data_IF_700197251794
#
_entry.id   IF_700197251794
#
_cell.length_a   1.000
_cell.length_b   1.000
_cell.length_c   1.000
_cell.angle_alpha   90.00
_cell.angle_beta   90.00
_cell.angle_gamma   90.00
#
_symmetry.space_group_name_H-M   'P 1'
#
loop_
_entity.id
_entity.type
_entity.pdbx_description
1 polymer ?
#
# COMPACT_ATOMS: atom_id res chain seq x y z
N UNK A 1 -61.60 -46.27 -5.69
CA UNK A 1 -60.51 -47.34 -5.62
C UNK A 1 -59.32 -46.89 -5.98
N UNK A 2 -58.20 -46.51 -5.39
CA UNK A 2 -56.89 -46.07 -5.32
C UNK A 2 -56.00 -47.08 -5.85
N UNK A 3 -55.91 -47.72 -7.47
CA UNK A 3 -55.15 -48.72 -7.69
C UNK A 3 -53.66 -48.69 -7.22
N UNK A 4 -52.98 -49.08 -6.24
CA UNK A 4 -51.90 -49.65 -5.49
C UNK A 4 -50.34 -49.40 -6.97
N UNK A 5 -49.95 -47.96 -6.84
CA UNK A 5 -48.64 -47.77 -7.70
C UNK A 5 -47.62 -49.49 -7.68
N UNK A 6 -47.47 -50.42 -7.07
CA UNK A 6 -47.06 -51.82 -6.79
C UNK A 6 -47.61 -52.48 -7.85
N UNK A 7 -48.34 -52.49 -7.93
CA UNK A 7 -49.78 -53.44 -9.07
C UNK A 7 -49.53 -53.09 -10.44
N UNK A 8 -49.41 -51.54 -10.23
CA UNK A 8 -49.28 -50.98 -11.81
C UNK A 8 -47.66 -51.12 -12.19
N UNK A 9 -46.66 -50.72 -11.55
CA UNK A 9 -45.58 -51.15 -11.78
C UNK A 9 -45.08 -52.73 -11.97
N UNK A 10 -45.59 -53.75 -11.35
CA UNK A 10 -45.47 -55.09 -11.69
C UNK A 10 -46.16 -55.40 -13.27
N UNK A 11 -47.40 -55.30 -13.40
CA UNK A 11 -47.89 -54.96 -14.69
C UNK A 11 -47.11 -54.95 -15.70
N UNK A 12 -46.60 -53.69 -15.80
CA UNK A 12 -45.63 -53.23 -16.50
C UNK A 12 -44.45 -53.78 -16.81
N UNK A 13 -43.86 -54.63 -15.91
CA UNK A 13 -42.68 -54.86 -15.74
C UNK A 13 -42.85 -56.37 -16.48
N UNK A 14 -43.48 -56.74 -16.39
CA UNK A 14 -43.92 -58.33 -17.02
C UNK A 14 -44.40 -57.87 -18.79
N UNK A 15 -44.22 -56.41 -19.07
CA UNK A 15 -44.77 -55.88 -20.47
C UNK A 15 -43.40 -55.51 -21.18
N UNK A 16 -42.29 -56.19 -20.87
CA UNK A 16 -40.94 -55.72 -20.93
C UNK A 16 -39.89 -55.68 -22.25
N UNK A 17 -40.87 -55.10 -23.42
CA UNK A 17 -40.62 -54.89 -24.27
C UNK A 17 -41.39 -53.74 -25.52
N UNK A 18 -41.60 -52.68 -24.86
CA UNK A 18 -41.88 -51.52 -25.70
C UNK A 18 -40.51 -50.43 -25.73
N UNK A 19 -39.77 -50.90 -27.31
CA UNK A 19 -38.59 -50.32 -27.81
C UNK A 19 -39.43 -48.60 -27.95
N UNK A 20 -38.14 -47.79 -27.55
CA UNK A 20 -38.62 -46.41 -28.21
C UNK A 20 -38.74 -46.16 -29.58
N UNK A 21 -39.85 -45.60 -30.45
CA UNK A 21 -39.61 -45.13 -31.73
C UNK A 21 -38.23 -44.50 -32.09
N UNK A 22 -37.81 -45.26 -33.30
CA UNK A 22 -36.41 -44.55 -33.80
C UNK A 22 -36.47 -43.43 -34.02
N UNK A 23 -35.59 -42.71 -33.36
CA UNK A 23 -34.91 -41.15 -33.33
C UNK A 23 -35.96 -40.31 -32.12
N UNK A 24 -36.64 -41.02 -31.04
CA UNK A 24 -37.14 -40.41 -29.78
C UNK A 24 -35.93 -39.99 -29.16
N UNK A 25 -35.01 -40.48 -29.32
CA UNK A 25 -33.79 -40.20 -28.11
C UNK A 25 -32.80 -38.75 -28.79
N UNK A 26 -32.81 -38.71 -30.02
CA UNK A 26 -32.37 -37.46 -30.62
C UNK A 26 -33.49 -36.32 -30.66
N UNK A 27 -34.52 -36.34 -30.53
CA UNK A 27 -35.87 -35.44 -30.40
C UNK A 27 -35.59 -35.08 -28.64
N UNK A 28 -35.15 -36.14 -28.33
CA UNK A 28 -35.29 -35.70 -26.84
C UNK A 28 -34.01 -35.14 -26.58
N UNK A 29 -32.91 -35.15 -26.73
CA UNK A 29 -32.00 -34.10 -26.73
C UNK A 29 -31.82 -33.23 -27.22
N UNK A 30 -32.31 -33.26 -28.40
CA UNK A 30 -32.95 -31.59 -29.40
C UNK A 30 -33.59 -30.60 -28.72
N UNK A 31 -34.82 -31.21 -27.78
CA UNK A 31 -35.63 -30.53 -27.21
C UNK A 31 -34.89 -30.44 -25.41
N UNK A 32 -33.95 -30.98 -25.03
CA UNK A 32 -33.25 -30.97 -23.84
C UNK A 32 -32.34 -29.94 -24.12
N UNK A 33 -31.81 -29.44 -25.17
CA UNK A 33 -30.71 -28.70 -25.43
C UNK A 33 -31.04 -27.30 -25.83
N UNK A 34 -32.15 -27.02 -26.04
CA UNK A 34 -33.01 -26.29 -26.40
C UNK A 34 -33.59 -25.33 -25.45
N UNK A 35 -33.94 -25.77 -24.13
CA UNK A 35 -34.08 -26.18 -23.18
C UNK A 35 -33.11 -25.04 -21.86
N UNK A 36 -32.05 -25.78 -22.49
CA UNK A 36 -30.58 -25.20 -21.72
C UNK A 36 -29.90 -24.46 -22.02
N UNK A 37 -30.42 -23.81 -23.13
CA UNK A 37 -30.00 -22.21 -23.93
C UNK A 37 -30.59 -21.14 -23.83
N UNK A 38 -31.91 -21.65 -22.85
CA UNK A 38 -32.76 -20.16 -23.35
C UNK A 38 -32.35 -18.90 -21.03
N UNK A 39 -31.11 -18.65 -21.25
CA UNK A 39 -30.68 -18.46 -20.29
C UNK A 39 -29.54 -17.18 -20.38
N UNK A 40 -29.98 -16.29 -20.84
CA UNK A 40 -29.11 -14.45 -20.87
C UNK A 40 -28.42 -14.57 -20.91
N UNK A 41 -27.96 -13.94 -22.81
CA UNK A 41 -26.70 -12.93 -23.50
C UNK A 41 -26.61 -12.02 -22.66
N UNK A 42 -27.25 -11.53 -21.99
CA UNK A 42 -27.56 -10.61 -21.35
C UNK A 42 -26.03 -9.75 -20.24
N UNK A 43 -25.48 -11.16 -19.52
CA UNK A 43 -24.17 -10.82 -18.20
C UNK A 43 -23.26 -10.40 -18.41
N UNK A 44 -22.86 -10.14 -20.14
CA UNK A 44 -21.11 -10.23 -20.73
C UNK A 44 -21.37 -7.92 -20.55
N UNK A 45 -22.78 -7.55 -20.58
CA UNK A 45 -22.60 -6.28 -20.74
C UNK A 45 -22.14 -5.54 -19.39
N UNK A 46 -22.77 -6.27 -18.26
CA UNK A 46 -22.64 -5.74 -17.05
C UNK A 46 -21.01 -5.98 -16.28
N UNK A 47 -20.54 -6.75 -16.92
CA UNK A 47 -19.14 -7.13 -16.42
C UNK A 47 -18.35 -5.94 -17.58
N UNK A 48 -18.33 -5.76 -18.74
CA UNK A 48 -18.21 -4.56 -19.42
C UNK A 48 -18.00 -3.42 -18.43
N UNK A 49 -18.98 -3.33 -17.88
CA UNK A 49 -19.58 -1.89 -17.28
C UNK A 49 -18.47 -1.62 -15.61
N UNK A 50 -18.59 -2.90 -15.03
CA UNK A 50 -17.85 -2.90 -14.18
C UNK A 50 -16.41 -2.15 -14.41
N UNK A 51 -15.86 -3.18 -15.28
CA UNK A 51 -14.19 -3.44 -16.19
C UNK A 51 -14.42 -1.81 -16.89
N UNK A 52 -15.15 -1.03 -16.85
CA UNK A 52 -15.22 0.23 -17.56
C UNK A 52 -14.79 1.49 -16.34
N UNK A 53 -15.67 1.21 -15.47
CA UNK A 53 -15.65 2.06 -13.88
C UNK A 53 -14.54 2.03 -13.49
N UNK A 54 -13.70 0.58 -13.40
CA UNK A 54 -12.26 0.18 -12.51
C UNK A 54 -11.34 0.93 -13.37
N UNK A 55 -11.34 0.84 -14.90
CA UNK A 55 -10.10 1.55 -15.65
C UNK A 55 -10.16 3.14 -15.96
N UNK A 56 -11.71 3.63 -15.58
CA UNK A 56 -11.85 5.61 -15.31
C UNK A 56 -11.54 5.84 -13.95
N UNK A 57 -11.39 5.33 -13.20
CA UNK A 57 -10.89 5.30 -11.82
C UNK A 57 -9.54 5.33 -11.60
N UNK A 58 -8.69 4.04 -12.62
CA UNK A 58 -7.26 4.18 -12.63
C UNK A 58 -6.88 5.25 -13.30
N UNK A 59 -7.57 5.07 -14.80
CA UNK A 59 -7.25 6.06 -15.59
C UNK A 59 -6.97 7.48 -15.15
N UNK A 60 -8.33 8.09 -14.51
CA UNK A 60 -7.87 9.24 -13.48
C UNK A 60 -6.94 9.65 -12.47
N UNK A 61 -7.30 8.74 -11.69
CA UNK A 61 -6.03 8.59 -10.51
C UNK A 61 -4.53 8.82 -10.92
N UNK A 62 -4.37 7.85 -12.10
CA UNK A 62 -3.18 7.91 -12.89
C UNK A 62 -3.09 9.74 -13.25
N UNK A 63 -4.12 9.98 -14.21
CA UNK A 63 -4.09 11.18 -14.52
C UNK A 63 -3.73 12.07 -13.58
N UNK A 64 -4.51 12.12 -12.26
CA UNK A 64 -4.47 13.11 -11.66
C UNK A 64 -2.61 13.43 -10.97
N UNK A 65 -2.23 11.97 -10.36
CA UNK A 65 -0.86 11.38 -10.09
C UNK A 65 0.23 12.47 -11.13
N UNK A 66 -0.08 12.25 -12.71
CA UNK A 66 0.83 12.48 -13.54
C UNK A 66 0.77 14.15 -13.33
N UNK A 67 -0.92 14.67 -13.69
CA UNK A 67 -1.08 16.00 -13.92
C UNK A 67 -0.38 16.29 -12.10
N UNK A 68 -0.24 15.95 -11.46
CA UNK A 68 0.26 16.94 -10.19
C UNK A 68 1.76 16.84 -9.73
N UNK A 69 2.16 15.47 -10.78
CA UNK A 69 3.24 15.20 -10.84
C UNK A 69 4.31 16.09 -12.22
N UNK A 70 2.91 16.86 -13.13
CA UNK A 70 3.65 17.65 -14.09
C UNK A 70 4.99 18.47 -13.74
N UNK A 71 6.21 18.43 -14.17
CA UNK A 71 7.16 19.70 -13.67
C UNK A 71 6.69 20.49 -14.88
N UNK A 72 6.33 21.83 -14.66
CA UNK A 72 6.32 22.84 -15.03
C UNK A 72 7.40 22.98 -16.18
N UNK A 73 7.25 22.65 -17.19
CA UNK A 73 7.84 22.82 -18.76
C UNK A 73 7.76 23.79 -18.39
N UNK A 74 8.09 24.90 -18.17
CA UNK A 74 8.26 26.64 -18.43
C UNK A 74 9.68 26.42 -19.48
N UNK A 75 8.54 26.55 -20.33
CA UNK A 75 9.84 27.26 -22.12
C UNK A 75 8.93 28.84 -21.86
N UNK A 76 10.51 29.34 -21.35
CA UNK A 76 10.54 30.67 -21.43
C UNK A 76 11.67 30.57 -21.05
N UNK A 77 12.77 31.17 -21.96
CA UNK A 77 13.97 31.70 -21.20
C UNK A 77 13.78 32.62 -20.55
N UNK A 78 14.05 32.93 -18.83
CA UNK A 78 13.48 34.19 -18.07
C UNK A 78 14.29 32.86 -16.66
N UNK A 79 15.61 33.59 -16.81
CA UNK A 79 16.20 32.92 -15.35
C UNK A 79 15.64 32.37 -14.55
N UNK A 80 15.31 31.24 -14.45
CA UNK A 80 15.25 29.76 -13.23
C UNK A 80 15.78 29.81 -13.05
N UNK A 81 16.16 31.06 -11.34
CA UNK A 81 16.88 31.29 -10.18
C UNK A 81 15.69 29.96 -9.25
N UNK A 82 15.55 28.66 -9.60
CA UNK A 82 14.59 27.67 -8.35
C UNK A 82 15.54 28.10 -7.58
N UNK A 83 15.11 28.91 -6.59
CA UNK A 83 15.65 29.27 -5.23
C UNK A 83 15.60 27.69 -4.83
N UNK A 84 16.53 26.72 -5.00
CA UNK A 84 16.84 25.84 -4.19
C UNK A 84 17.22 25.97 -2.30
N UNK A 85 16.42 25.93 -1.85
CA UNK A 85 16.21 26.28 -0.09
C UNK A 85 17.97 25.70 -0.05
N UNK A 86 18.90 26.92 0.58
CA UNK A 86 19.65 26.56 1.31
C UNK A 86 20.09 25.49 2.11
N UNK A 87 20.41 23.97 2.31
CA UNK A 87 20.69 23.24 3.74
C UNK A 87 21.97 23.71 4.23
N UNK A 88 22.03 23.25 5.66
CA UNK A 88 23.29 23.64 6.66
C UNK A 88 24.24 23.54 5.62
N UNK A 89 24.62 22.44 4.80
CA UNK A 89 25.76 22.06 4.41
C UNK A 89 26.24 23.23 2.93
N UNK A 90 25.15 23.70 2.37
CA UNK A 90 25.37 24.70 1.36
C UNK A 90 26.00 26.08 2.15
N UNK A 91 26.11 26.12 2.93
CA UNK A 91 26.87 27.31 4.23
C UNK A 91 28.31 27.22 3.87
N UNK A 92 28.81 25.75 3.69
CA UNK A 92 30.60 25.79 3.90
C UNK A 92 31.06 24.19 4.14
N UNK A 93 31.78 24.22 3.48
CA UNK A 93 32.61 22.65 3.10
C UNK A 93 32.52 22.37 4.47
N UNK A 94 32.83 22.37 5.58
CA UNK A 94 32.87 21.85 6.96
C UNK A 94 31.39 21.75 7.35
N UNK A 95 30.84 22.96 7.38
CA UNK A 95 29.52 22.13 7.79
C UNK A 95 28.53 21.10 6.92
N UNK A 96 28.81 20.94 5.36
CA UNK A 96 28.41 20.07 5.07
C UNK A 96 29.15 18.59 4.97
N UNK A 97 30.13 18.67 5.51
CA UNK A 97 30.71 16.82 6.13
C UNK A 97 29.86 16.61 7.76
N UNK A 98 29.40 18.24 8.66
CA UNK A 98 28.54 18.00 9.76
C UNK A 98 27.49 17.44 9.40
N UNK A 99 26.64 17.88 8.34
CA UNK A 99 25.46 17.47 7.85
C UNK A 99 25.32 16.00 6.75
N UNK A 100 26.25 15.76 6.24
CA UNK A 100 26.25 14.68 5.69
C UNK A 100 26.63 13.45 6.97
N UNK A 101 27.66 14.03 7.31
CA UNK A 101 27.75 13.09 8.89
C UNK A 101 26.48 12.29 9.67
N UNK A 102 25.63 13.30 9.68
CA UNK A 102 24.50 12.78 10.54
C UNK A 102 23.19 12.33 10.12
N UNK A 103 22.76 13.09 8.97
CA UNK A 103 22.06 12.35 7.89
C UNK A 103 22.57 10.81 7.51
N UNK A 104 23.61 10.43 6.79
CA UNK A 104 23.99 8.89 6.84
C UNK A 104 24.02 8.06 8.57
N UNK A 105 24.91 8.43 9.18
CA UNK A 105 24.25 7.98 10.29
C UNK A 105 22.30 7.85 10.56
N UNK A 106 21.74 8.82 10.49
CA UNK A 106 20.30 8.47 11.24
C UNK A 106 19.95 7.86 10.26
N UNK A 107 20.18 7.77 8.93
CA UNK A 107 19.94 6.15 7.80
C UNK A 107 20.45 4.93 8.16
N UNK A 108 21.52 5.08 8.70
CA UNK A 108 21.80 4.02 9.37
C UNK A 108 21.63 3.04 10.23
N UNK A 109 21.06 4.12 10.98
CA UNK A 109 20.80 3.83 12.71
C UNK A 109 19.04 2.97 12.04
N UNK A 110 18.46 3.67 11.22
CA UNK A 110 17.37 3.73 11.07
C UNK A 110 17.24 2.29 9.75
N UNK A 111 18.24 1.71 9.27
CA UNK A 111 18.15 0.91 8.53
C UNK A 111 18.63 -0.82 9.62
N UNK A 112 19.15 -0.14 10.30
CA UNK A 112 19.43 -1.75 11.30
C UNK A 112 18.00 -2.24 12.57
N UNK A 113 16.89 -0.95 12.52
CA UNK A 113 15.87 -0.82 13.41
C UNK A 113 14.94 -2.30 13.09
N UNK A 114 14.48 -3.32 13.85
CA UNK A 114 13.70 -4.32 13.22
C UNK A 114 12.27 -4.01 13.92
N UNK A 115 11.50 -4.03 12.91
CA UNK A 115 10.05 -3.68 13.67
C UNK A 115 9.37 -4.91 13.29
N UNK A 116 8.88 -5.36 14.30
CA UNK A 116 7.82 -6.42 14.75
C UNK A 116 6.80 -6.20 15.38
N UNK A 117 5.68 -7.18 15.07
CA UNK A 117 4.05 -6.37 16.11
C UNK A 117 4.13 -6.77 16.99
N UNK A 118 5.20 -6.84 18.04
CA UNK A 118 4.87 -6.96 19.46
C UNK A 118 6.15 -5.31 19.75
N UNK A 119 6.38 -4.47 19.20
CA UNK A 119 7.71 -3.35 19.72
C UNK A 119 7.48 -2.43 18.82
N UNK A 120 6.18 -2.49 18.09
CA UNK A 120 5.89 -1.68 17.05
C UNK A 120 5.16 -0.82 17.67
N UNK A 121 4.01 -0.96 18.67
CA UNK A 121 3.65 0.95 19.75
C UNK A 121 4.51 1.59 19.97
N UNK A 122 6.27 0.76 20.65
CA UNK A 122 7.30 1.46 21.05
C UNK A 122 7.91 2.27 19.92
N UNK A 123 7.87 1.50 18.79
CA UNK A 123 8.79 2.01 17.79
C UNK A 123 7.78 2.99 16.99
N UNK A 124 6.37 3.18 17.40
CA UNK A 124 6.08 4.61 16.55
C UNK A 124 5.83 5.86 17.55
N UNK A 125 5.81 5.49 18.69
CA UNK A 125 6.06 6.20 19.55
C UNK A 125 7.54 7.28 19.40
N UNK A 126 8.27 6.67 19.12
CA UNK A 126 9.82 7.19 18.78
C UNK A 126 9.94 7.89 17.13
N UNK A 127 9.12 7.09 15.97
CA UNK A 127 8.32 8.44 14.96
C UNK A 127 8.19 9.44 15.15
N UNK A 128 6.80 9.32 15.92
CA UNK A 128 6.52 10.52 15.95
C UNK A 128 7.21 11.84 16.06
N UNK A 129 8.11 11.13 17.54
CA UNK A 129 9.06 12.58 17.80
C UNK A 129 10.60 12.54 16.68
N UNK A 130 10.79 11.75 16.02
CA UNK A 130 11.83 11.83 14.75
C UNK A 130 10.70 13.02 13.84
N UNK A 131 9.52 12.80 13.72
CA UNK A 131 8.40 13.70 12.56
C UNK A 131 8.56 14.90 13.13
N UNK A 132 8.28 15.53 14.01
CA UNK A 132 8.76 16.36 14.99
C UNK A 132 9.68 17.56 15.12
N UNK A 133 10.99 16.32 15.08
CA UNK A 133 12.09 17.11 14.91
C UNK A 133 12.59 17.24 13.72
N UNK A 134 11.95 16.23 12.49
CA UNK A 134 11.94 16.69 11.28
C UNK A 134 11.63 18.42 10.65
N UNK A 135 10.26 18.20 10.87
CA UNK A 135 9.72 19.17 11.03
C UNK A 135 10.30 20.45 11.57
N UNK A 136 11.02 20.30 12.67
CA UNK A 136 11.68 21.71 13.21
C UNK A 136 13.12 22.02 12.37
N UNK A 137 13.40 21.23 12.22
CA UNK A 137 14.92 21.38 11.01
C UNK A 137 14.38 21.81 9.39
N UNK A 138 12.88 21.60 9.39
CA UNK A 138 12.45 23.12 8.27
C UNK A 138 12.02 24.14 8.39
N UNK A 139 11.35 24.00 9.77
CA UNK A 139 11.34 24.97 10.00
C UNK A 139 12.33 26.05 10.48
N UNK A 140 13.48 25.89 10.79
CA UNK A 140 14.98 26.23 10.83
C UNK A 140 15.52 26.68 9.44
N UNK A 141 15.44 25.32 8.60
CA UNK A 141 15.84 25.48 7.21
C UNK A 141 15.20 26.77 6.76
N UNK A 142 14.23 27.17 6.98
CA UNK A 142 13.61 28.45 6.52
C UNK A 142 13.65 29.37 7.11
N UNK A 143 13.53 29.25 8.26
CA UNK A 143 14.62 30.58 8.51
C UNK A 143 15.67 30.99 8.47
N UNK A 144 16.60 30.02 8.27
CA UNK A 144 18.07 30.26 7.34
C UNK A 144 18.28 31.10 6.30
N UNK A 145 17.26 30.33 5.25
CA UNK A 145 16.95 31.23 4.23
C UNK A 145 16.29 32.59 4.27
N UNK A 146 15.74 32.74 5.05
CA UNK A 146 14.58 33.93 5.18
C UNK A 146 15.78 34.89 5.88
N UNK A 147 16.29 34.65 7.31
CA UNK A 147 17.39 35.45 8.00
C UNK A 147 18.91 35.37 7.84
N UNK A 148 19.52 34.64 6.88
CA UNK A 148 20.65 34.06 6.81
C UNK A 148 21.41 33.34 7.52
N UNK A 149 22.29 33.27 7.59
CA UNK A 149 23.20 32.17 8.53
C UNK A 149 23.66 32.66 9.81
N UNK A 150 22.45 32.69 10.77
CA UNK A 150 22.88 33.16 12.49
C UNK A 150 23.82 31.90 12.87
N UNK A 151 24.81 32.43 13.76
CA UNK A 151 25.36 30.93 14.72
C UNK A 151 24.25 29.92 15.54
N UNK A 152 23.16 30.81 15.80
CA UNK A 152 22.31 30.49 17.28
C UNK A 152 21.30 29.57 15.81
N UNK A 153 21.00 29.54 14.68
CA UNK A 153 20.30 29.00 13.66
C UNK A 153 21.09 27.91 13.18
N UNK A 154 22.06 27.80 12.99
CA UNK A 154 23.29 27.15 12.56
C UNK A 154 23.87 25.82 13.51
N UNK A 155 23.55 26.29 14.69
CA UNK A 155 23.40 25.48 16.42
C UNK A 155 22.13 24.83 16.22
N UNK A 156 21.46 25.41 16.31
CA UNK A 156 19.98 24.69 16.17
C UNK A 156 19.76 23.70 15.41
N UNK A 157 20.40 23.65 14.27
CA UNK A 157 20.20 22.73 12.93
C UNK A 157 21.19 21.90 13.49
N UNK A 158 22.03 22.03 13.67
CA UNK A 158 23.13 20.76 14.27
C UNK A 158 22.63 20.00 15.62
N UNK A 159 22.20 20.75 16.53
CA UNK A 159 21.91 20.29 17.46
C UNK A 159 20.25 19.42 17.52
N UNK A 160 19.54 19.99 16.08
CA UNK A 160 17.82 19.17 15.66
C UNK A 160 18.36 18.01 15.50
N UNK A 161 19.78 17.37 13.97
CA UNK A 161 20.98 16.65 13.26
C UNK A 161 21.00 15.30 14.99
N UNK A 162 21.40 15.64 16.00
CA UNK A 162 22.47 15.26 17.21
C UNK A 162 21.06 14.89 18.06
N UNK A 163 20.02 15.17 18.04
CA UNK A 163 18.93 14.89 18.83
C UNK A 163 18.28 13.67 18.20
N UNK A 164 18.07 13.73 16.69
CA UNK A 164 17.44 12.59 15.99
C UNK A 164 17.96 11.35 16.41
N UNK A 165 19.44 11.57 15.69
CA UNK A 165 20.23 10.66 16.37
C UNK A 165 20.55 9.54 17.43
N UNK A 166 20.18 10.57 18.11
CA UNK A 166 20.24 9.99 19.77
C UNK A 166 19.04 9.45 20.44
N UNK A 167 17.95 10.21 19.71
CA UNK A 167 16.83 9.05 19.69
C UNK A 167 16.57 7.84 19.41
N UNK A 168 17.23 8.28 18.05
CA UNK A 168 17.12 6.54 17.55
C UNK A 168 18.02 5.63 18.51
N UNK A 169 19.18 6.04 18.89
CA UNK A 169 19.75 5.14 19.48
C UNK A 169 19.47 4.70 20.73
N UNK A 170 18.35 5.66 21.40
CA UNK A 170 17.46 4.83 22.44
C UNK A 170 16.95 4.03 22.26
N UNK A 171 16.38 4.33 20.90
CA UNK A 171 15.26 3.28 20.58
C UNK A 171 15.38 2.10 20.09
N UNK A 172 17.12 1.81 19.66
CA UNK A 172 17.38 0.91 19.61
C UNK A 172 17.90 -0.02 20.45
N UNK A 173 18.47 0.50 21.74
CA UNK A 173 18.75 0.07 22.71
C UNK A 173 17.18 -0.21 24.06
N UNK A 174 16.38 0.65 23.84
CA UNK A 174 14.63 -0.32 24.23
C UNK A 174 14.23 -1.14 23.81
N UNK A 175 14.34 -1.61 22.13
CA UNK A 175 14.36 -2.55 21.09
C UNK A 175 14.71 -4.10 21.71
N UNK A 176 16.53 -3.70 22.24
CA UNK A 176 17.20 -5.50 22.48
C UNK A 176 16.60 -5.09 23.93
N UNK A 177 16.59 -4.30 24.95
CA UNK A 177 16.05 -4.92 26.07
C UNK A 177 14.37 -5.46 26.14
N UNK A 178 13.67 -4.80 25.61
CA UNK A 178 12.40 -5.25 25.61
C UNK A 178 11.99 -6.54 24.64
N UNK A 179 13.36 -7.14 23.45
CA UNK A 179 13.42 -8.05 23.18
C UNK A 179 14.09 -9.67 23.80
N UNK A 180 14.87 -8.99 24.98
CA UNK A 180 15.41 -9.83 25.90
C UNK A 180 14.93 -9.92 26.88
N UNK A 181 14.04 -9.46 27.73
CA UNK A 181 13.38 -8.95 28.69
C UNK A 181 11.95 -10.32 28.69
N UNK A 182 11.93 -9.69 27.58
CA UNK A 182 10.28 -11.08 27.31
C UNK A 182 10.64 -12.58 27.32
N UNK A 183 12.26 -12.69 26.90
CA UNK A 183 12.89 -14.18 26.97
C UNK A 183 13.08 -14.43 28.52
N UNK A 184 13.09 -13.80 29.34
CA UNK A 184 12.70 -14.39 30.54
C UNK A 184 11.04 -14.77 31.17
N UNK A 185 10.37 -13.67 30.44
CA UNK A 185 9.10 -14.31 31.16
C UNK A 185 8.29 -15.31 30.53
N UNK A 186 8.83 -15.79 29.09
CA UNK A 186 8.35 -17.61 28.70
C UNK A 186 9.01 -18.13 29.15
N UNK A 187 10.04 -18.04 29.89
CA UNK A 187 10.98 -19.31 30.25
C UNK A 187 10.61 -19.94 32.22
N UNK A 188 9.73 -18.95 32.29
CA UNK A 188 9.54 -19.59 33.60
C UNK A 188 7.92 -19.77 33.85
#
# INVERSE_FOLDING_TARGET
MAQDLRDLLKALQENKSVEMSKGHEERFIEKLDRQRSSGSTRKQFNFLQIAASIIVVIGLSFGAYKFYQTPEDNSNPQNNSSHTMKTLGDLSPNLKKVEDYYLASINLELSKIEVTPKNKELFDGYVDRLQELNAEYQNLTIELNENGPLEETIDALIENLKLRLSLLSRLKEQLVEFNESTFVEENI
#
